data_IF_891235681575
#
_entry.id   IF_891235681575
#
_cell.length_a   1.000
_cell.length_b   1.000
_cell.length_c   1.000
_cell.angle_alpha   90.00
_cell.angle_beta   90.00
_cell.angle_gamma   90.00
#
_symmetry.space_group_name_H-M   'P 1'
#
loop_
_entity.id
_entity.type
_entity.pdbx_description
1 polymer ?
#
# COMPACT_ATOMS: atom_id res chain seq x y z
N UNK A 1 -22.89 13.88 0.41
CA UNK A 1 -21.49 13.11 0.81
C UNK A 1 -21.02 14.29 2.52
N UNK A 2 -20.98 13.16 3.37
CA UNK A 2 -20.53 14.16 4.51
C UNK A 2 -18.94 14.73 4.42
N UNK A 3 -18.46 15.98 4.75
CA UNK A 3 -17.09 16.53 4.31
C UNK A 3 -16.67 16.50 5.49
N UNK A 4 -15.78 16.58 5.44
CA UNK A 4 -14.56 16.46 6.63
C UNK A 4 -13.61 17.57 6.42
N UNK A 5 -13.16 18.64 7.31
CA UNK A 5 -11.77 19.80 6.84
C UNK A 5 -10.43 19.11 7.38
N UNK A 6 -9.23 19.13 6.87
CA UNK A 6 -8.39 19.06 7.40
C UNK A 6 -7.86 20.02 8.88
N UNK A 7 -8.53 20.99 8.60
CA UNK A 7 -8.25 22.02 10.01
C UNK A 7 -8.67 21.40 11.30
N UNK A 8 -10.03 20.73 10.95
CA UNK A 8 -10.41 20.25 12.38
C UNK A 8 -9.43 19.07 12.44
N UNK A 9 -8.57 18.66 12.51
CA UNK A 9 -7.70 17.03 12.53
C UNK A 9 -8.24 16.09 12.85
N UNK A 10 -9.26 15.96 11.93
CA UNK A 10 -9.87 14.28 11.70
C UNK A 10 -8.98 12.69 11.98
N UNK A 11 -9.18 12.50 12.44
CA UNK A 11 -8.56 10.51 12.48
C UNK A 11 -9.43 10.44 11.52
N UNK A 12 -8.09 9.61 10.26
CA UNK A 12 -8.35 8.99 9.58
C UNK A 12 -6.85 8.11 9.14
N UNK A 13 -7.33 7.23 8.56
CA UNK A 13 -6.20 6.19 7.66
C UNK A 13 -6.22 6.54 6.11
N UNK A 14 -5.17 6.99 5.35
CA UNK A 14 -4.87 6.88 4.14
C UNK A 14 -4.63 6.03 3.00
N UNK A 15 -5.50 5.44 1.99
CA UNK A 15 -5.10 4.39 1.33
C UNK A 15 -4.25 5.06 -0.42
N UNK A 16 -2.92 3.89 -0.31
CA UNK A 16 -2.07 4.50 -1.27
C UNK A 16 -2.20 3.30 -1.74
N UNK A 17 -2.53 3.73 -3.92
CA UNK A 17 -3.02 2.00 -4.12
C UNK A 17 -2.20 2.28 -5.51
N UNK A 18 -1.90 1.89 -6.68
CA UNK A 18 -2.43 2.40 -8.04
C UNK A 18 -3.49 2.58 -8.70
N UNK A 19 -3.92 3.36 -9.22
CA UNK A 19 -4.95 4.08 -9.84
C UNK A 19 -5.40 2.84 -10.91
N UNK A 20 -4.37 2.31 -11.98
CA UNK A 20 -4.25 1.72 -13.17
C UNK A 20 -5.11 2.34 -14.47
N UNK A 21 -5.40 1.94 -15.42
CA UNK A 21 -5.87 2.26 -16.40
C UNK A 21 -7.42 2.67 -15.87
N UNK A 22 -8.16 3.72 -15.88
CA UNK A 22 -9.34 4.05 -15.85
C UNK A 22 -10.79 3.46 -16.33
N UNK A 23 -10.66 2.51 -15.72
CA UNK A 23 -11.83 1.17 -16.19
C UNK A 23 -12.29 1.00 -14.94
N UNK A 24 -13.73 2.03 -14.85
CA UNK A 24 -14.53 2.09 -14.03
C UNK A 24 -15.01 0.99 -13.24
N UNK A 25 -14.99 -0.80 -14.00
CA UNK A 25 -15.85 -1.27 -14.03
C UNK A 25 -16.90 -1.89 -12.61
N UNK A 26 -16.06 -1.78 -12.01
CA UNK A 26 -16.33 -1.64 -10.44
C UNK A 26 -18.00 -1.16 -9.52
N UNK A 27 -17.99 -1.03 -8.71
CA UNK A 27 -19.18 -0.31 -7.82
C UNK A 27 -18.96 -0.24 -6.64
N UNK A 28 -19.20 0.76 -5.50
CA UNK A 28 -19.30 0.85 -3.89
C UNK A 28 -20.05 1.87 -3.46
N UNK A 29 -20.68 1.03 -2.63
CA UNK A 29 -21.89 1.49 -2.00
C UNK A 29 -20.92 3.21 -1.05
N UNK A 30 -21.55 4.61 -1.12
CA UNK A 30 -21.31 5.82 -0.21
C UNK A 30 -22.63 6.37 -0.44
N UNK A 31 -22.95 6.32 0.89
CA UNK A 31 -23.85 6.63 1.57
C UNK A 31 -25.32 6.50 1.10
N UNK A 32 -25.55 5.11 0.64
CA UNK A 32 -26.71 4.57 0.06
C UNK A 32 -26.89 4.76 -1.29
N UNK A 33 -25.54 5.31 -2.08
CA UNK A 33 -25.62 5.55 -3.62
C UNK A 33 -24.19 5.04 -4.01
N UNK A 34 -24.69 4.51 -5.58
CA UNK A 34 -23.59 3.56 -5.80
C UNK A 34 -22.32 4.68 -6.60
N UNK A 35 -21.61 3.95 -6.83
CA UNK A 35 -20.20 5.14 -6.99
C UNK A 35 -19.40 4.38 -8.07
N UNK A 36 -18.73 4.41 -9.08
CA UNK A 36 -17.68 3.94 -9.56
C UNK A 36 -16.30 3.89 -9.65
N UNK A 37 -15.65 2.43 -9.56
CA UNK A 37 -14.37 1.91 -9.27
C UNK A 37 -13.85 1.57 -10.11
N UNK A 38 -12.63 1.58 -10.13
CA UNK A 38 -11.20 0.54 -10.64
C UNK A 38 -11.46 -0.73 -10.11
N UNK A 39 -11.20 -1.86 -11.11
CA UNK A 39 -11.03 -3.13 -10.28
C UNK A 39 -10.00 -3.06 -9.18
N UNK A 40 -8.84 -2.60 -9.39
CA UNK A 40 -7.44 -2.63 -8.24
C UNK A 40 -8.55 -1.62 -6.90
N UNK A 41 -8.94 -0.49 -6.94
CA UNK A 41 -9.63 0.23 -5.74
C UNK A 41 -10.93 -0.67 -4.93
N UNK A 42 -11.70 -1.63 -5.76
CA UNK A 42 -12.65 -2.58 -5.04
C UNK A 42 -11.72 -3.43 -4.61
N UNK A 43 -11.11 -3.92 -4.77
CA UNK A 43 -10.06 -5.03 -4.62
C UNK A 43 -9.39 -4.76 -3.01
N UNK A 44 -8.88 -2.99 -3.42
CA UNK A 44 -8.63 -2.95 -1.12
C UNK A 44 -9.30 -2.91 -0.97
N UNK A 45 -10.21 -2.11 -1.17
CA UNK A 45 -11.42 -1.99 -0.29
C UNK A 45 -11.94 -3.45 0.46
N UNK A 46 -11.90 -4.61 -0.33
CA UNK A 46 -12.52 -5.36 0.11
C UNK A 46 -11.86 -6.20 0.74
N UNK A 47 -10.48 -6.32 0.69
CA UNK A 47 -9.63 -6.99 1.74
C UNK A 47 -9.36 -5.74 3.16
N UNK A 48 -9.16 -4.48 2.71
CA UNK A 48 -9.55 -3.37 4.19
C UNK A 48 -10.87 -4.25 4.95
N UNK A 49 -11.60 -4.13 4.71
CA UNK A 49 -12.77 -4.84 5.09
C UNK A 49 -12.98 -5.91 6.05
N UNK A 50 -11.93 -6.87 5.43
CA UNK A 50 -11.97 -8.56 5.94
C UNK A 50 -10.80 -7.65 7.46
N UNK A 51 -10.45 -6.99 7.70
CA UNK A 51 -10.09 -6.12 9.17
C UNK A 51 -10.86 -6.32 10.42
N UNK A 52 -12.29 -7.01 10.33
CA UNK A 52 -13.36 -6.69 11.25
C UNK A 52 -13.77 -5.26 11.84
N UNK A 53 -12.93 -4.14 11.64
CA UNK A 53 -13.39 -3.04 12.54
C UNK A 53 -13.42 -1.82 11.91
N UNK A 54 -14.65 -0.79 11.71
CA UNK A 54 -15.06 -0.04 10.96
C UNK A 54 -13.74 0.73 10.70
N UNK A 55 -13.06 1.30 9.98
CA UNK A 55 -12.42 2.76 9.44
C UNK A 55 -12.33 3.72 9.02
N UNK A 56 -12.23 5.01 9.36
CA UNK A 56 -12.73 5.93 8.31
C UNK A 56 -10.93 6.15 7.60
N UNK A 57 -11.03 5.62 5.98
CA UNK A 57 -10.75 5.74 4.64
C UNK A 57 -10.76 6.76 3.85
N UNK A 58 -9.28 7.82 3.47
CA UNK A 58 -9.26 8.80 2.85
C UNK A 58 -8.66 8.20 1.24
N UNK A 59 -9.28 8.37 0.25
CA UNK A 59 -9.32 7.73 -0.78
C UNK A 59 -9.22 8.82 -1.76
N UNK A 60 -7.76 8.99 -2.64
CA UNK A 60 -8.07 10.29 -3.38
C UNK A 60 -9.16 10.18 -4.79
N UNK A 61 -9.55 8.87 -5.06
CA UNK A 61 -10.31 8.42 -6.32
C UNK A 61 -12.16 8.98 -5.75
N UNK A 62 -12.24 8.88 -4.14
CA UNK A 62 -13.61 9.01 -3.85
C UNK A 62 -13.80 10.84 -2.99
N UNK A 63 -12.53 10.92 -2.11
CA UNK A 63 -12.39 12.53 -1.98
C UNK A 63 -12.55 13.52 -2.69
N UNK A 64 -11.67 13.40 -3.44
CA UNK A 64 -11.22 14.25 -4.57
C UNK A 64 -12.32 14.65 -6.01
N UNK A 65 -12.75 15.24 -6.06
CA UNK A 65 -13.79 15.92 -7.12
C UNK A 65 -13.15 15.87 -8.34
N UNK A 66 -12.89 14.28 -9.09
CA UNK A 66 -12.07 14.40 -10.02
C UNK A 66 -12.89 14.67 -11.84
N UNK A 67 -13.51 15.41 -11.87
CA UNK A 67 -14.21 16.16 -12.65
C UNK A 67 -13.63 17.34 -12.70
N UNK A 68 -13.62 18.16 -11.32
CA UNK A 68 -12.84 19.47 -11.17
C UNK A 68 -11.28 19.82 -11.40
N UNK A 69 -10.92 20.20 -12.43
CA UNK A 69 -9.24 20.35 -12.61
C UNK A 69 -8.72 20.69 -11.32
N UNK A 70 -9.50 22.60 -11.35
CA UNK A 70 -8.75 23.11 -9.78
C UNK A 70 -9.03 22.70 -8.72
N UNK A 71 -10.52 21.74 -8.17
CA UNK A 71 -9.93 20.87 -7.36
C UNK A 71 -9.21 20.42 -7.19
N UNK A 72 -8.69 19.63 -8.12
CA UNK A 72 -7.98 18.88 -8.44
C UNK A 72 -6.51 18.96 -8.09
N UNK A 73 -6.57 20.29 -8.99
CA UNK A 73 -4.92 20.46 -8.51
C UNK A 73 -4.67 21.09 -7.24
N UNK A 74 -5.79 21.86 -6.44
CA UNK A 74 -5.03 22.16 -5.23
C UNK A 74 -4.82 21.12 -4.12
N UNK A 75 -6.01 19.87 -4.66
CA UNK A 75 -5.98 18.51 -3.70
C UNK A 75 -4.44 17.55 -3.75
N UNK A 76 -4.23 18.14 -5.43
CA UNK A 76 -2.77 17.45 -5.32
C UNK A 76 -1.74 18.15 -4.65
N UNK A 77 -1.43 19.38 -4.49
CA UNK A 77 -1.16 20.30 -3.60
C UNK A 77 -1.00 20.11 -2.21
N UNK A 78 -1.97 19.24 -1.64
CA UNK A 78 -2.42 19.22 -0.42
C UNK A 78 -1.73 17.49 -0.19
N UNK A 79 -1.53 16.77 -1.20
CA UNK A 79 -1.03 15.15 -1.02
C UNK A 79 -0.23 15.05 0.21
N UNK A 80 0.63 15.95 -0.13
CA UNK A 80 1.67 15.51 1.01
C UNK A 80 1.53 15.39 2.63
N UNK A 81 1.03 16.44 3.12
CA UNK A 81 -0.38 16.96 4.58
C UNK A 81 -0.85 15.75 4.40
N UNK A 82 -1.87 15.61 4.00
CA UNK A 82 -2.84 14.42 3.71
C UNK A 82 -2.14 12.98 4.05
N UNK A 83 -1.25 12.53 3.56
CA UNK A 83 -0.71 11.25 3.77
C UNK A 83 0.19 11.73 5.77
N UNK A 84 1.01 13.21 5.73
CA UNK A 84 1.33 13.10 6.75
C UNK A 84 0.37 13.35 8.19
N UNK A 85 -0.42 13.86 7.85
CA UNK A 85 -1.95 13.82 8.99
C UNK A 85 -2.66 12.45 9.53
N UNK A 86 -2.49 11.38 8.51
CA UNK A 86 -3.46 10.14 8.32
C UNK A 86 -2.66 9.52 9.83
N UNK A 87 -3.47 8.93 10.65
CA UNK A 87 -3.13 8.15 11.53
C UNK A 87 -1.74 6.95 10.85
N UNK A 88 -2.14 6.14 10.08
CA UNK A 88 -2.00 5.14 9.07
C UNK A 88 -2.08 5.53 7.40
N UNK A 89 -1.09 4.87 7.00
CA UNK A 89 -0.89 4.83 5.16
C UNK A 89 -0.97 3.10 4.83
N UNK A 90 -2.10 2.95 4.45
CA UNK A 90 -2.13 1.73 4.47
C UNK A 90 -1.99 1.53 2.34
N UNK A 91 -1.17 0.80 2.26
CA UNK A 91 -0.38 0.61 0.93
C UNK A 91 -0.90 -0.52 0.58
N UNK A 92 -1.69 -0.63 -0.60
CA UNK A 92 -2.21 -1.94 -1.30
C UNK A 92 -1.17 -2.19 -2.82
N UNK A 93 -0.18 -3.26 -2.68
CA UNK A 93 0.21 -3.84 -3.48
C UNK A 93 -0.63 -4.92 -4.57
N UNK A 94 -1.46 -5.18 -4.88
CA UNK A 94 -2.72 -5.84 -5.25
C UNK A 94 -2.83 -7.25 -4.96
N UNK A 95 -4.01 -7.84 -5.44
CA UNK A 95 -3.78 -9.35 -5.21
C UNK A 95 -3.00 -10.28 -4.86
N UNK A 96 -3.10 -11.24 -4.21
CA UNK A 96 -1.88 -12.18 -3.92
C UNK A 96 -1.80 -12.98 -5.29
N UNK A 97 -0.09 -12.85 -5.98
CA UNK A 97 0.15 -13.63 -7.04
C UNK A 97 1.25 -13.81 -7.46
N UNK A 98 1.82 -14.70 -7.59
CA UNK A 98 3.06 -14.65 -8.27
C UNK A 98 4.24 -15.06 -6.68
N UNK A 99 4.07 -16.00 -5.61
CA UNK A 99 4.20 -15.97 -4.39
C UNK A 99 4.44 -14.89 -3.34
N UNK A 100 3.37 -13.76 -3.77
CA UNK A 100 3.60 -12.87 -2.82
C UNK A 100 2.98 -12.85 -1.47
N UNK A 101 2.29 -14.14 -0.90
CA UNK A 101 2.33 -14.40 0.73
C UNK A 101 3.18 -14.93 1.10
N UNK A 102 4.13 -15.77 0.54
CA UNK A 102 5.64 -16.07 0.84
C UNK A 102 6.23 -14.72 1.28
N UNK A 103 6.52 -14.08 0.23
CA UNK A 103 7.02 -12.29 0.66
C UNK A 103 6.37 -12.03 1.37
N UNK A 104 5.76 -11.90 1.95
CA UNK A 104 4.98 -11.75 2.97
C UNK A 104 4.84 -11.93 4.29
N UNK A 105 5.36 -13.26 4.51
CA UNK A 105 5.11 -14.13 5.11
C UNK A 105 6.35 -14.23 5.70
N UNK A 106 7.29 -13.34 5.55
CA UNK A 106 8.60 -13.96 6.20
C UNK A 106 8.22 -13.87 7.76
N UNK A 107 7.34 -13.52 8.58
CA UNK A 107 7.36 -13.59 10.32
C UNK A 107 7.69 -15.43 9.96
N UNK A 108 8.05 -15.49 10.68
CA UNK A 108 8.85 -16.76 12.01
C UNK A 108 8.86 -15.40 12.97
N UNK A 109 8.14 -16.15 14.18
CA UNK A 109 7.66 -15.66 15.20
C UNK A 109 9.04 -15.79 16.53
N UNK A 110 10.33 -15.85 15.86
CA UNK A 110 11.46 -16.32 16.24
C UNK A 110 11.59 -14.82 17.69
N UNK A 111 11.77 -14.28 18.25
CA UNK A 111 11.64 -13.26 19.59
C UNK A 111 13.24 -13.33 19.28
N UNK A 112 13.78 -11.95 19.10
CA UNK A 112 15.62 -12.02 18.64
C UNK A 112 15.85 -11.96 17.25
N UNK A 113 14.96 -11.91 16.42
CA UNK A 113 15.20 -11.80 14.66
C UNK A 113 15.37 -10.66 14.17
N UNK A 114 16.89 -10.02 14.13
CA UNK A 114 17.10 -9.18 13.00
C UNK A 114 16.88 -9.35 12.21
N UNK A 115 15.36 -9.13 11.94
CA UNK A 115 14.43 -9.50 10.08
C UNK A 115 16.18 -9.40 9.22
N UNK A 116 16.27 -10.29 8.17
CA UNK A 116 16.64 -10.68 6.81
C UNK A 116 17.71 -9.61 6.66
N UNK A 117 19.15 -9.12 6.70
CA UNK A 117 20.16 -8.41 6.35
C UNK A 117 20.05 -8.52 4.86
N UNK A 118 20.26 -7.10 4.12
CA UNK A 118 20.86 -7.03 2.85
C UNK A 118 21.45 -7.83 2.26
N UNK A 119 22.81 -8.27 3.44
CA UNK A 119 24.18 -9.17 2.85
C UNK A 119 22.94 -10.61 2.37
N UNK A 120 22.47 -11.03 3.35
CA UNK A 120 21.80 -12.06 3.77
C UNK A 120 20.89 -12.36 2.27
N UNK A 121 20.27 -11.26 1.92
CA UNK A 121 19.34 -11.42 1.08
C UNK A 121 20.15 -11.58 -0.65
N UNK A 122 21.33 -10.52 -0.78
CA UNK A 122 21.70 -10.45 -2.13
C UNK A 122 22.79 -12.20 -1.85
N UNK A 123 23.13 -12.64 -0.78
CA UNK A 123 23.90 -13.75 -1.46
C UNK A 123 23.30 -15.13 -1.47
N UNK A 124 21.75 -14.86 -1.18
CA UNK A 124 20.95 -16.12 -1.70
C UNK A 124 20.68 -15.83 -3.16
N UNK A 125 20.24 -14.62 -3.56
CA UNK A 125 20.20 -14.25 -4.90
C UNK A 125 21.21 -15.08 -5.77
N UNK A 126 22.57 -14.52 -5.13
CA UNK A 126 23.33 -14.65 -6.30
C UNK A 126 24.03 -16.15 -6.08
N UNK A 127 24.22 -17.04 -4.88
CA UNK A 127 24.32 -18.27 -4.48
C UNK A 127 23.72 -19.11 -5.57
N UNK A 128 23.62 -19.42 -6.54
CA UNK A 128 22.41 -20.37 -7.49
C UNK A 128 23.02 -21.77 -7.14
N UNK A 129 23.21 -22.11 -6.33
CA UNK A 129 23.94 -23.80 -5.73
C UNK A 129 24.54 -23.78 -4.61
N UNK A 130 23.41 -24.11 -3.70
CA UNK A 130 23.63 -24.65 -2.27
C UNK A 130 22.14 -24.50 -1.31
N UNK A 131 21.61 -25.79 -0.61
CA UNK A 131 20.70 -25.70 0.32
C UNK A 131 20.92 -25.09 1.35
N UNK A 132 20.24 -24.45 2.29
CA UNK A 132 18.99 -24.46 2.88
C UNK A 132 18.46 -23.18 3.15
N UNK A 133 16.81 -23.40 3.25
CA UNK A 133 16.05 -22.65 3.14
C UNK A 133 15.95 -21.06 2.56
N UNK A 134 15.77 -21.65 1.20
CA UNK A 134 15.94 -19.97 -0.03
C UNK A 134 14.50 -19.38 0.68
N UNK A 135 14.28 -18.40 0.96
CA UNK A 135 12.84 -17.53 0.39
C UNK A 135 13.21 -17.45 -1.16
N UNK A 136 12.10 -17.75 -2.16
CA UNK A 136 11.99 -17.56 -3.11
C UNK A 136 12.53 -16.37 -3.44
N UNK A 137 13.67 -15.81 -4.01
CA UNK A 137 14.07 -14.92 -4.39
C UNK A 137 13.16 -14.16 -5.44
N UNK A 138 12.63 -15.09 -5.88
CA UNK A 138 11.55 -14.93 -6.66
C UNK A 138 10.34 -13.96 -6.14
N UNK A 139 9.71 -14.54 -5.07
CA UNK A 139 8.47 -14.12 -4.61
C UNK A 139 8.72 -12.17 -3.99
N UNK A 140 10.17 -11.85 -3.52
CA UNK A 140 10.53 -10.33 -3.10
C UNK A 140 10.46 -9.98 -4.49
N UNK A 141 11.28 -10.30 -5.36
CA UNK A 141 11.14 -9.53 -6.48
C UNK A 141 10.30 -9.11 -7.40
N UNK A 142 9.31 -9.92 -7.70
CA UNK A 142 7.90 -9.83 -8.14
C UNK A 142 7.31 -9.41 -7.11
N UNK A 143 7.42 -8.99 -5.94
CA UNK A 143 6.88 -7.53 -5.23
C UNK A 143 6.95 -6.94 -5.29
N UNK A 144 8.22 -6.24 -5.59
CA UNK A 144 9.19 -5.57 -5.83
C UNK A 144 8.66 -4.74 -7.53
N UNK A 145 8.66 -5.31 -8.13
CA UNK A 145 8.40 -5.16 -9.88
C UNK A 145 6.46 -4.86 -9.59
N UNK A 146 5.96 -4.78 -8.51
CA UNK A 146 4.68 -4.22 -8.49
C UNK A 146 4.26 -3.00 -9.03
N UNK A 147 3.30 -2.49 -9.63
CA UNK A 147 2.92 -1.01 -10.33
C UNK A 147 3.20 -0.12 -9.68
N UNK A 148 2.84 -0.22 -7.82
CA UNK A 148 2.79 0.58 -7.04
C UNK A 148 4.16 0.89 -6.43
N UNK A 149 5.48 0.39 -7.14
CA UNK A 149 6.63 1.18 -6.60
C UNK A 149 6.97 2.14 -7.78
N UNK A 150 6.31 1.95 -9.13
CA UNK A 150 6.77 2.71 -10.04
C UNK A 150 5.93 4.19 -9.84
N UNK A 151 4.98 3.86 -9.43
CA UNK A 151 4.34 5.82 -9.00
C UNK A 151 5.68 6.83 -8.80
N UNK A 152 5.34 8.10 -9.70
CA UNK A 152 5.83 9.06 -8.64
C UNK A 152 5.61 9.36 -7.60
N UNK A 153 4.66 9.43 -7.61
CA UNK A 153 3.54 9.56 -5.64
C UNK A 153 4.04 8.91 -4.77
N UNK A 154 4.97 7.68 -4.80
CA UNK A 154 5.67 6.59 -3.73
C UNK A 154 6.12 7.77 -2.75
N UNK A 155 6.98 8.43 -2.94
CA UNK A 155 8.02 9.34 -1.82
C UNK A 155 7.09 10.69 -0.98
N UNK A 156 5.94 10.65 -1.77
CA UNK A 156 4.57 11.48 -0.73
C UNK A 156 4.27 10.70 0.39
N UNK A 157 3.35 9.17 -0.20
CA UNK A 157 2.95 8.48 0.23
C UNK A 157 3.54 7.39 1.37
N UNK A 158 4.54 7.23 1.31
CA UNK A 158 5.44 6.89 2.05
C UNK A 158 6.25 7.67 3.20
N UNK A 159 7.17 8.60 2.56
CA UNK A 159 7.82 9.61 2.58
C UNK A 159 6.94 10.47 3.86
N UNK A 160 6.10 10.78 3.41
CA UNK A 160 5.61 11.49 4.58
C UNK A 160 4.31 10.96 5.92
N UNK A 161 4.64 9.33 5.98
CA UNK A 161 3.66 8.52 7.00
C UNK A 161 3.99 8.59 7.84
N UNK A 162 3.37 8.57 8.93
CA UNK A 162 4.19 8.35 10.35
C UNK A 162 3.97 7.28 10.59
N UNK A 163 3.22 6.49 10.05
CA UNK A 163 3.22 4.93 9.99
C UNK A 163 2.73 4.45 8.44
N UNK A 164 2.79 3.25 8.43
CA UNK A 164 2.81 2.53 7.08
C UNK A 164 2.88 1.11 7.15
N UNK A 165 2.08 0.39 6.38
CA UNK A 165 1.58 -0.83 5.88
C UNK A 165 1.26 -0.94 4.70
N UNK A 166 2.15 -2.49 3.95
CA UNK A 166 2.04 -2.92 2.68
C UNK A 166 0.92 -4.02 3.22
N UNK A 167 -0.05 -3.86 2.36
CA UNK A 167 -1.15 -5.00 1.95
C UNK A 167 -0.89 -5.63 0.46
N UNK A 168 -0.83 -7.01 0.65
CA UNK A 168 -0.91 -8.01 -0.72
C UNK A 168 -2.03 -9.16 -0.68
N UNK A 169 -3.07 -8.96 -1.39
CA UNK A 169 -3.64 -9.82 -0.36
C UNK A 169 -4.51 -10.11 0.75
N UNK A 170 -4.48 -11.16 1.15
CA UNK A 170 -5.09 -11.26 2.78
C UNK A 170 -3.92 -11.08 3.82
N UNK A 171 -2.53 -10.43 3.36
CA UNK A 171 -1.33 -10.52 3.93
C UNK A 171 -0.93 -8.97 4.20
N UNK A 172 -0.47 -8.53 5.05
CA UNK A 172 0.05 -7.54 5.71
C UNK A 172 1.47 -7.59 6.82
N UNK A 173 2.37 -6.12 6.30
CA UNK A 173 3.29 -6.09 6.90
C UNK A 173 3.74 -4.15 7.15
N UNK A 174 4.26 -4.38 8.29
CA UNK A 174 4.60 -2.76 8.81
C UNK A 174 5.83 -2.34 7.91
N UNK A 175 5.67 -1.42 7.18
CA UNK A 175 6.43 -0.55 6.34
C UNK A 175 8.24 -0.81 6.88
N UNK A 176 8.33 -0.65 8.74
CA UNK A 176 9.74 -0.84 9.02
C UNK A 176 10.30 -2.00 8.49
N UNK A 177 9.26 -3.23 8.34
CA UNK A 177 10.03 -4.49 8.60
C UNK A 177 9.96 -4.81 7.08
N UNK A 178 9.83 -4.00 6.20
CA UNK A 178 10.09 -4.45 4.82
C UNK A 178 11.24 -3.04 4.15
N UNK A 179 11.64 -2.21 5.13
CA UNK A 179 12.23 -1.28 4.85
C UNK A 179 13.90 -1.87 4.76
N UNK A 180 14.24 -3.02 5.74
CA UNK A 180 15.50 -3.23 5.15
C UNK A 180 15.60 -3.77 3.94
N UNK A 181 14.57 -4.22 2.51
CA UNK A 181 15.03 -4.66 1.66
C UNK A 181 14.87 -3.45 0.68
N UNK A 182 13.94 -2.49 1.11
CA UNK A 182 13.83 -1.04 -0.54
C UNK A 182 14.98 -0.16 -0.40
N UNK A 183 16.26 -0.02 0.69
CA UNK A 183 17.08 0.81 0.51
C UNK A 183 17.84 0.70 -0.53
N UNK A 184 18.07 -0.45 -1.47
CA UNK A 184 18.59 -0.95 -2.51
C UNK A 184 18.40 -0.72 -3.61
N UNK A 185 16.93 0.65 -4.06
CA UNK A 185 16.30 1.16 -4.90
C UNK A 185 17.55 2.80 -5.41
N UNK A 186 17.97 2.63 -4.80
CA UNK A 186 18.86 3.93 -5.16
C UNK A 186 20.12 4.21 -5.39
#
# INVERSE_FOLDING_TARGET
>A
MDRASLADKPSYNALSYTWGAPNFTQSICINGRCFRVTKNLQSALFHLRQQHESVVVWIDAVCINQKDNEEKSHQVQQMQRIYEEAQLVLIWLGPARDESDVAMDNDKEDEEDDGLTLEQILSQVTNKHGTQAALPTGAIYHLLQRPWWQRVWVVQELGAARKAIFMCGSRSIDANRMSTALTIFR
#
